data_IF_981419947740
#
_entry.id   IF_981419947740
#
_cell.length_a   1.000
_cell.length_b   1.000
_cell.length_c   1.000
_cell.angle_alpha   90.00
_cell.angle_beta   90.00
_cell.angle_gamma   90.00
#
_symmetry.space_group_name_H-M   'P 1'
#
loop_
_entity.id
_entity.type
_entity.pdbx_description
1 polymer ?
#
# COMPACT_ATOMS: atom_id res chain seq x y z
N UNK A 1 -5.29 8.96 67.86
CA UNK A 1 -5.40 8.28 66.67
C UNK A 1 -4.96 9.01 65.72
N UNK A 2 -3.98 8.67 64.90
CA UNK A 2 -3.13 9.17 63.74
C UNK A 2 -3.93 9.66 62.25
N UNK A 3 -3.51 10.74 62.15
CA UNK A 3 -3.90 11.13 61.07
C UNK A 3 -3.04 11.00 59.92
N UNK A 4 -3.32 10.22 58.98
CA UNK A 4 -2.15 9.69 57.53
C UNK A 4 -2.78 10.65 56.18
N UNK A 5 -3.02 11.97 55.79
CA UNK A 5 -2.81 12.45 54.30
C UNK A 5 -1.13 11.80 53.37
N UNK A 6 -1.46 10.97 52.62
CA UNK A 6 -0.97 10.50 51.43
C UNK A 6 -0.84 12.06 50.36
N UNK A 7 0.20 12.60 50.53
CA UNK A 7 0.14 13.19 49.04
C UNK A 7 0.93 12.56 48.17
N UNK A 8 0.71 12.36 47.17
CA UNK A 8 1.12 11.70 46.17
C UNK A 8 2.26 12.18 45.70
N UNK A 9 3.65 12.44 45.32
CA UNK A 9 4.50 13.25 44.41
C UNK A 9 4.44 12.63 43.16
N UNK A 10 4.03 13.84 41.96
CA UNK A 10 4.18 13.47 40.83
C UNK A 10 5.40 13.98 40.62
N UNK A 11 6.71 13.04 40.49
CA UNK A 11 7.54 13.64 39.47
C UNK A 11 7.10 13.82 38.00
N UNK A 12 7.45 15.05 37.23
CA UNK A 12 7.65 15.66 36.23
C UNK A 12 8.67 15.31 35.56
N UNK A 13 9.34 14.28 35.24
CA UNK A 13 10.69 14.27 34.39
C UNK A 13 11.00 14.97 33.24
N UNK A 14 10.92 15.85 32.64
CA UNK A 14 11.29 16.85 31.47
C UNK A 14 12.63 16.24 31.00
N UNK A 15 12.55 15.03 29.96
CA UNK A 15 13.76 15.16 28.96
C UNK A 15 13.74 15.64 27.66
N UNK A 16 14.58 17.12 27.73
CA UNK A 16 14.82 17.51 26.86
C UNK A 16 15.29 16.76 25.36
N UNK A 17 14.60 16.13 24.25
CA UNK A 17 14.92 16.02 23.13
C UNK A 17 15.70 16.87 22.55
N UNK A 18 16.71 16.85 22.38
CA UNK A 18 17.36 17.55 21.54
C UNK A 18 17.86 16.81 20.17
N UNK A 19 16.44 17.73 19.35
CA UNK A 19 16.57 17.33 17.67
C UNK A 19 17.54 17.28 17.57
N UNK A 20 19.07 16.87 16.99
CA UNK A 20 19.22 17.17 15.57
C UNK A 20 18.30 16.95 14.64
N UNK A 21 18.22 18.09 13.72
CA UNK A 21 17.51 18.32 12.40
C UNK A 21 18.09 17.46 11.91
N UNK A 22 18.39 15.70 11.35
CA UNK A 22 18.49 15.64 10.41
C UNK A 22 17.57 16.31 9.37
N UNK A 23 18.29 16.49 8.18
CA UNK A 23 17.44 17.57 7.26
C UNK A 23 17.28 16.23 6.47
N UNK A 24 15.38 15.67 7.04
CA UNK A 24 14.51 14.94 6.20
C UNK A 24 14.60 15.87 4.88
N UNK A 25 14.82 15.40 3.81
CA UNK A 25 14.14 15.48 2.46
C UNK A 25 13.41 14.77 3.02
N UNK A 26 11.52 15.02 3.23
CA UNK A 26 10.11 14.58 2.49
C UNK A 26 10.63 13.79 1.27
N UNK A 27 10.86 12.55 1.16
CA UNK A 27 10.51 11.64 0.01
C UNK A 27 9.27 11.83 -0.35
N UNK A 28 9.26 12.36 -1.02
CA UNK A 28 7.52 12.76 -2.14
C UNK A 28 7.92 11.94 -3.53
N UNK A 29 7.25 11.06 -3.77
CA UNK A 29 8.41 10.44 -5.23
C UNK A 29 6.66 10.15 -5.14
N UNK A 30 6.34 9.56 -6.97
CA UNK A 30 5.25 9.25 -7.46
C UNK A 30 5.88 7.71 -8.12
N UNK A 31 5.48 6.75 -7.14
CA UNK A 31 5.84 5.26 -8.04
C UNK A 31 5.00 4.53 -8.60
N UNK A 32 4.98 4.02 -10.18
CA UNK A 32 3.83 3.32 -10.66
C UNK A 32 4.77 2.49 -11.56
N UNK A 33 3.83 1.54 -11.93
CA UNK A 33 3.64 0.59 -13.07
C UNK A 33 4.24 1.13 -14.40
N UNK A 34 5.26 1.00 -15.48
CA UNK A 34 4.87 1.15 -16.67
C UNK A 34 5.20 -0.46 -17.24
N UNK A 35 4.15 -0.46 -18.01
CA UNK A 35 3.27 -1.38 -18.53
C UNK A 35 2.96 -1.45 -19.86
N UNK A 36 3.85 -2.57 -20.75
CA UNK A 36 2.59 -2.51 -21.76
C UNK A 36 2.90 -4.14 -22.44
N UNK A 37 1.39 -4.83 -22.12
CA UNK A 37 1.86 -5.94 -23.64
C UNK A 37 2.52 -6.15 -25.00
N UNK A 38 2.74 -7.36 -25.58
CA UNK A 38 3.40 -7.65 -26.78
C UNK A 38 2.39 -6.74 -27.75
N UNK A 39 0.64 -6.90 -27.56
CA UNK A 39 0.18 -6.10 -28.55
C UNK A 39 -0.22 -4.43 -28.48
N UNK A 40 0.26 -4.14 -27.92
CA UNK A 40 0.21 -2.88 -26.89
C UNK A 40 -1.45 -2.61 -27.37
N UNK A 41 -2.24 -3.58 -26.24
CA UNK A 41 -3.92 -3.83 -25.85
C UNK A 41 -4.15 -3.14 -24.67
N UNK A 42 -3.17 -3.33 -23.66
CA UNK A 42 -2.82 -3.27 -22.20
C UNK A 42 -1.38 -2.43 -22.06
N UNK A 43 -1.83 -1.09 -21.87
CA UNK A 43 -0.36 -0.54 -21.54
C UNK A 43 -0.54 0.88 -20.40
N UNK A 44 0.39 1.55 -19.63
CA UNK A 44 0.22 2.57 -19.24
C UNK A 44 2.03 2.67 -18.79
N UNK A 45 2.12 4.17 -19.04
CA UNK A 45 2.91 5.26 -19.85
C UNK A 45 3.72 6.08 -18.70
N UNK A 46 2.54 6.29 -17.82
CA UNK A 46 2.53 7.78 -16.92
C UNK A 46 1.94 7.17 -15.29
N UNK A 47 2.56 7.96 -14.39
CA UNK A 47 1.40 7.99 -13.16
C UNK A 47 0.58 8.76 -13.09
N UNK A 48 -0.24 8.70 -11.78
CA UNK A 48 -1.63 9.06 -12.32
C UNK A 48 -2.70 8.29 -11.68
N UNK A 49 -2.42 6.90 -11.82
CA UNK A 49 -3.27 5.93 -11.16
C UNK A 49 -3.80 5.38 -9.95
N UNK A 50 -4.54 4.81 -9.73
CA UNK A 50 -5.33 4.62 -8.11
C UNK A 50 -4.41 3.32 -7.82
N UNK A 51 -3.21 2.58 -8.88
CA UNK A 51 -2.47 1.98 -7.60
C UNK A 51 -1.10 2.56 -7.52
N UNK A 52 -0.80 3.41 -8.14
CA UNK A 52 0.20 4.30 -7.83
C UNK A 52 0.66 4.54 -6.57
N UNK A 53 1.87 4.26 -5.91
CA UNK A 53 2.36 4.08 -4.68
C UNK A 53 3.07 5.62 -4.60
N UNK A 54 2.83 6.08 -3.09
CA UNK A 54 3.69 7.49 -2.68
C UNK A 54 4.89 6.94 -1.77
N UNK A 55 6.08 6.86 -2.18
CA UNK A 55 7.60 6.49 -1.66
C UNK A 55 7.47 7.75 -0.59
N UNK A 56 7.71 7.72 0.37
CA UNK A 56 8.06 8.49 1.83
C UNK A 56 8.98 8.16 2.23
N UNK A 57 9.79 7.73 1.92
CA UNK A 57 11.69 6.98 2.67
C UNK A 57 11.71 5.61 2.54
N UNK A 58 12.47 5.05 3.63
CA UNK A 58 12.97 3.68 3.36
C UNK A 58 10.98 3.01 3.88
N UNK A 59 11.20 1.82 3.05
CA UNK A 59 9.72 1.17 3.30
C UNK A 59 9.46 0.04 2.08
N UNK A 60 8.60 -0.53 2.66
CA UNK A 60 8.23 -1.62 1.47
C UNK A 60 6.88 -0.97 0.83
N UNK A 61 6.66 -1.16 -0.22
CA UNK A 61 5.53 -0.43 -1.23
C UNK A 61 4.96 -1.50 -2.47
N UNK A 62 3.39 -1.35 -2.64
CA UNK A 62 3.08 -1.66 -3.78
C UNK A 62 2.78 -0.87 -4.76
N UNK A 63 2.51 -1.09 -6.24
CA UNK A 63 1.99 -0.56 -7.28
C UNK A 63 1.21 -1.58 -8.04
N UNK A 64 0.56 -1.15 -8.46
CA UNK A 64 -1.03 -2.14 -9.49
C UNK A 64 -1.39 -1.26 -10.70
N UNK A 65 -1.73 -2.15 -11.47
CA UNK A 65 -2.37 -1.60 -12.79
C UNK A 65 -3.64 -2.74 -12.91
N UNK A 66 -4.51 -2.00 -12.90
CA UNK A 66 -6.04 -2.91 -13.33
C UNK A 66 -5.99 -2.47 -14.73
N UNK A 67 -6.29 -3.83 -15.22
CA UNK A 67 -6.81 -3.95 -16.53
C UNK A 67 -8.14 -3.04 -16.74
N UNK A 68 -8.97 -2.07 -16.30
CA UNK A 68 -9.77 -1.30 -16.86
C UNK A 68 -9.37 -0.34 -17.20
N UNK A 69 -7.99 0.41 -17.52
CA UNK A 69 -7.37 1.09 -18.19
C UNK A 69 -6.78 0.86 -19.73
N UNK A 70 -7.45 -0.32 -20.27
CA UNK A 70 -6.70 -0.99 -21.52
C UNK A 70 -7.78 -0.27 -22.61
N UNK A 71 -7.66 0.03 -23.80
CA UNK A 71 -7.83 1.00 -24.43
C UNK A 71 -8.92 -0.43 -25.57
N UNK A 72 -8.82 -1.67 -25.72
CA UNK A 72 -9.59 -2.75 -26.21
C UNK A 72 -9.79 -3.89 -25.05
N UNK A 73 -11.00 -4.58 -26.00
CA UNK A 73 -12.14 -5.36 -25.02
C UNK A 73 -11.37 -6.69 -24.14
N UNK A 74 -11.12 -6.52 -23.27
CA UNK A 74 -10.27 -7.00 -21.61
C UNK A 74 -10.16 -8.28 -22.60
N UNK A 75 -9.10 -8.80 -22.91
CA UNK A 75 -7.98 -9.89 -23.51
C UNK A 75 -6.83 -10.07 -22.64
N UNK A 76 -6.70 -11.05 -21.97
CA UNK A 76 -5.15 -11.32 -20.75
C UNK A 76 -4.35 -10.54 -21.52
N UNK A 77 -3.55 -9.58 -21.23
CA UNK A 77 -2.23 -9.45 -21.27
C UNK A 77 -1.36 -10.60 -22.09
N UNK A 78 -0.92 -10.42 -23.66
CA UNK A 78 -0.42 -11.29 -24.38
C UNK A 78 1.07 -10.87 -24.21
N UNK A 79 1.97 -11.60 -22.89
CA UNK A 79 3.29 -10.92 -22.71
C UNK A 79 3.46 -9.79 -22.06
N UNK A 80 4.72 -9.69 -21.82
CA UNK A 80 4.76 -8.38 -21.84
C UNK A 80 6.34 -8.20 -22.35
N UNK A 81 5.69 -6.64 -22.75
CA UNK A 81 7.06 -6.23 -23.84
C UNK A 81 8.06 -4.57 -22.83
N UNK A 82 7.00 -4.17 -22.11
CA UNK A 82 7.69 -3.44 -21.54
C UNK A 82 6.81 -3.35 -19.79
N UNK A 83 8.09 -3.87 -18.64
CA UNK A 83 7.35 -4.06 -17.27
C UNK A 83 8.35 -3.80 -16.54
N UNK A 84 8.08 -2.14 -16.09
CA UNK A 84 9.19 -1.56 -14.79
C UNK A 84 8.38 -0.84 -13.19
N UNK A 85 9.04 -0.42 -12.75
CA UNK A 85 8.27 0.42 -11.75
C UNK A 85 9.60 1.69 -11.88
N UNK A 86 8.54 2.61 -12.11
CA UNK A 86 9.07 3.72 -12.16
C UNK A 86 8.85 4.62 -11.09
N UNK A 87 9.86 5.19 -10.26
CA UNK A 87 9.76 6.20 -9.32
C UNK A 87 10.33 7.35 -9.60
N UNK A 88 9.76 8.17 -10.25
CA UNK A 88 9.28 9.76 -10.82
C UNK A 88 10.19 10.56 -9.93
N UNK A 89 11.21 10.97 -10.57
CA UNK A 89 12.28 11.86 -9.61
C UNK A 89 12.88 11.94 -8.85
N UNK A 90 13.17 9.92 -8.06
CA UNK A 90 13.75 10.00 -7.11
C UNK A 90 15.31 9.29 -7.03
N UNK A 91 15.96 9.10 -7.93
CA UNK A 91 17.13 8.44 -8.42
C UNK A 91 18.28 9.49 -7.85
N UNK A 92 18.10 10.80 -7.52
CA UNK A 92 19.16 11.10 -6.43
C UNK A 92 19.46 10.87 -5.18
N UNK A 93 17.87 10.64 -4.91
CA UNK A 93 17.45 10.16 -3.18
C UNK A 93 18.05 8.73 -2.98
N UNK A 94 17.69 8.29 -4.08
CA UNK A 94 17.45 6.53 -4.07
C UNK A 94 19.30 5.89 -4.45
N UNK A 95 19.94 6.62 -5.04
CA UNK A 95 21.40 6.21 -5.17
C UNK A 95 22.15 5.58 -4.79
N UNK A 96 22.18 5.95 -3.25
CA UNK A 96 22.77 5.18 -2.10
C UNK A 96 21.96 4.46 -1.60
N UNK A 97 20.84 4.06 -1.35
CA UNK A 97 19.90 3.07 -1.06
C UNK A 97 20.04 2.11 -1.32
N UNK A 98 19.70 1.04 -0.84
CA UNK A 98 19.37 -0.75 -1.44
C UNK A 98 17.80 -0.48 -1.87
N UNK A 99 17.80 -1.11 -2.94
CA UNK A 99 16.25 -1.50 -3.65
C UNK A 99 15.76 -2.44 -3.73
N UNK A 100 15.19 -3.39 -3.68
CA UNK A 100 14.63 -4.62 -3.92
C UNK A 100 13.78 -4.84 -4.84
N UNK A 101 13.05 -5.72 -5.54
CA UNK A 101 11.77 -6.35 -6.04
C UNK A 101 11.53 -7.59 -4.92
N UNK A 102 10.73 -7.11 -4.47
CA UNK A 102 10.07 -8.46 -3.29
C UNK A 102 8.93 -9.58 -3.95
N UNK A 103 8.09 -9.13 -5.23
CA UNK A 103 6.97 -10.14 -5.46
C UNK A 103 6.35 -9.36 -7.17
N UNK A 104 6.22 -9.91 -7.79
CA UNK A 104 5.54 -9.51 -8.78
C UNK A 104 4.26 -11.00 -8.74
N UNK A 105 3.01 -10.55 -9.13
CA UNK A 105 1.73 -10.67 -9.53
C UNK A 105 0.73 -10.36 -10.54
N UNK A 106 0.12 -11.24 -10.57
CA UNK A 106 -1.07 -11.45 -11.94
C UNK A 106 -2.20 -12.09 -11.39
N UNK A 107 -3.31 -11.34 -11.31
CA UNK A 107 -4.17 -11.77 -11.37
C UNK A 107 -4.42 -12.45 -9.57
N UNK A 108 -3.50 -12.12 -8.49
CA UNK A 108 -2.93 -11.79 -7.29
C UNK A 108 -2.58 -13.86 -7.19
N UNK A 109 -1.92 -14.59 -8.45
CA UNK A 109 -0.86 -15.45 -8.33
C UNK A 109 0.21 -14.73 -8.49
N UNK A 110 1.46 -15.36 -7.93
CA UNK A 110 2.60 -15.02 -7.81
C UNK A 110 3.39 -15.28 -9.50
N UNK A 111 3.78 -14.39 -9.83
CA UNK A 111 5.14 -14.41 -11.05
C UNK A 111 6.83 -14.72 -10.66
N UNK A 112 7.35 -16.22 -10.92
CA UNK A 112 8.68 -16.13 -10.68
C UNK A 112 9.51 -15.27 -11.59
N UNK A 113 10.35 -14.75 -10.76
CA UNK A 113 11.42 -13.68 -11.41
C UNK A 113 12.88 -14.15 -10.82
N UNK A 114 13.81 -13.89 -11.32
CA UNK A 114 15.51 -13.72 -11.14
C UNK A 114 15.82 -12.89 -10.32
N UNK A 115 15.95 -12.66 -9.33
CA UNK A 115 16.37 -11.28 -8.96
C UNK A 115 17.75 -11.08 -9.32
N UNK A 116 18.62 -11.72 -9.30
CA UNK A 116 20.03 -11.13 -10.03
C UNK A 116 19.88 -10.41 -11.83
N UNK A 117 19.12 -10.89 -12.18
CA UNK A 117 18.67 -10.06 -13.44
C UNK A 117 17.41 -8.71 -13.54
N UNK A 118 17.50 -8.44 -12.54
CA UNK A 118 16.43 -6.98 -12.16
C UNK A 118 17.46 -6.22 -11.95
N UNK A 119 17.42 -4.82 -13.30
CA UNK A 119 18.00 -3.66 -13.59
C UNK A 119 17.54 -2.61 -12.41
N UNK A 120 18.52 -1.80 -11.45
CA UNK A 120 17.79 -0.55 -10.99
C UNK A 120 18.76 0.50 -11.08
N UNK A 121 18.06 1.72 -10.78
CA UNK A 121 18.81 3.03 -11.14
C UNK A 121 18.37 3.99 -12.18
N UNK A 122 18.56 4.73 -12.61
CA UNK A 122 18.20 5.83 -13.86
C UNK A 122 18.99 5.11 -14.84
N UNK A 123 18.30 4.47 -15.60
CA UNK A 123 18.11 3.43 -16.59
C UNK A 123 18.26 4.45 -17.82
N UNK A 124 17.28 5.42 -17.56
CA UNK A 124 17.20 6.54 -18.99
C UNK A 124 17.46 7.64 -19.10
N UNK A 125 18.23 7.98 -17.90
CA UNK A 125 19.31 9.09 -17.77
C UNK A 125 18.47 10.58 -17.55
N UNK A 126 17.21 10.31 -17.23
CA UNK A 126 16.17 11.30 -16.78
C UNK A 126 15.71 12.15 -15.29
N UNK A 127 16.71 10.74 -14.68
CA UNK A 127 16.44 11.24 -12.72
C UNK A 127 15.51 10.43 -12.25
N UNK A 128 14.80 9.62 -13.14
CA UNK A 128 13.98 8.39 -12.62
C UNK A 128 14.78 7.47 -11.82
N UNK A 129 14.09 6.98 -10.68
CA UNK A 129 14.58 5.60 -10.31
C UNK A 129 13.51 4.56 -10.76
N UNK A 130 14.15 3.72 -11.55
CA UNK A 130 13.47 2.60 -12.42
C UNK A 130 14.06 0.85 -11.99
N UNK A 131 12.57 0.13 -11.29
CA UNK A 131 13.29 -1.14 -11.41
C UNK A 131 12.51 -1.86 -12.45
N UNK A 132 13.83 -2.51 -13.46
CA UNK A 132 13.44 -3.23 -14.86
C UNK A 132 13.03 -4.43 -14.37
N UNK A 133 12.17 -4.78 -14.90
CA UNK A 133 11.83 -5.89 -14.84
C UNK A 133 11.83 -6.99 -15.81
N UNK A 134 11.11 -6.38 -17.26
CA UNK A 134 11.58 -6.72 -18.79
C UNK A 134 11.15 -5.74 -19.33
N UNK A 135 12.00 -5.68 -20.37
CA UNK A 135 12.00 -4.35 -21.30
C UNK A 135 12.94 -4.73 -22.73
N UNK A 136 11.68 -4.75 -23.99
CA UNK A 136 12.20 -5.15 -25.08
C UNK A 136 13.38 -4.59 -25.22
N UNK A 137 13.54 -3.34 -24.99
CA UNK A 137 14.44 -2.01 -25.52
C UNK A 137 15.70 -1.66 -24.34
N UNK A 138 15.29 -2.72 -23.47
CA UNK A 138 16.39 -2.46 -22.32
C UNK A 138 17.29 -3.65 -21.73
N UNK A 139 18.35 -3.48 -20.71
CA UNK A 139 18.84 -4.75 -20.40
C UNK A 139 18.59 -5.76 -20.22
N UNK A 140 17.07 -6.05 -20.10
CA UNK A 140 16.80 -6.84 -19.65
C UNK A 140 15.54 -7.88 -20.41
N UNK A 141 15.33 -7.17 -21.51
CA UNK A 141 15.01 -7.83 -22.78
C UNK A 141 16.23 -8.14 -24.29
N UNK A 142 17.91 -7.67 -24.12
CA UNK A 142 19.08 -7.55 -24.64
C UNK A 142 19.05 -9.60 -24.67
N UNK A 143 19.36 -10.11 -25.20
CA UNK A 143 19.30 -11.58 -25.01
C UNK A 143 20.81 -11.81 -25.32
N UNK A 144 21.98 -11.26 -25.40
CA UNK A 144 23.16 -10.77 -24.82
C UNK A 144 23.43 -10.20 -23.51
N UNK A 145 22.82 -9.70 -23.12
CA UNK A 145 22.79 -9.22 -21.54
C UNK A 145 22.86 -10.30 -20.77
N UNK A 146 23.56 -10.23 -19.69
CA UNK A 146 23.51 -11.18 -18.56
C UNK A 146 22.20 -10.70 -17.73
N UNK A 147 21.63 -9.46 -17.50
CA UNK A 147 20.38 -9.56 -17.73
C UNK A 147 19.09 -9.98 -18.08
N UNK A 148 19.49 -10.63 -19.09
CA UNK A 148 18.56 -11.16 -20.29
C UNK A 148 17.51 -12.19 -19.30
N UNK A 149 15.92 -11.74 -19.06
CA UNK A 149 15.41 -12.83 -18.76
C UNK A 149 15.06 -12.61 -17.00
N UNK A 150 14.83 -11.95 -16.57
CA UNK A 150 14.58 -11.81 -15.69
C UNK A 150 13.04 -12.57 -15.29
N UNK A 151 12.08 -12.63 -16.01
CA UNK A 151 10.81 -13.03 -16.31
C UNK A 151 10.86 -14.01 -17.45
N UNK A 152 9.64 -14.91 -18.15
CA UNK A 152 9.14 -15.04 -18.91
C UNK A 152 8.14 -14.46 -19.43
N UNK A 153 8.51 -13.42 -19.90
CA UNK A 153 8.16 -12.30 -20.21
C UNK A 153 7.12 -12.52 -21.65
N UNK A 154 7.36 -13.84 -22.38
CA UNK A 154 6.99 -14.04 -23.66
C UNK A 154 5.34 -14.70 -23.38
N UNK A 155 5.43 -15.58 -22.36
CA UNK A 155 4.80 -16.25 -21.51
C UNK A 155 3.56 -15.48 -20.57
N UNK A 156 3.78 -14.30 -19.89
CA UNK A 156 3.44 -13.51 -19.15
C UNK A 156 1.86 -13.34 -19.71
N UNK A 157 1.00 -13.40 -18.09
CA UNK A 157 -0.64 -12.74 -18.78
C UNK A 157 -1.28 -12.92 -17.38
N UNK A 158 -2.11 -11.93 -17.46
CA UNK A 158 -3.13 -11.08 -16.50
C UNK A 158 -4.31 -10.71 -16.91
N UNK A 159 -5.34 -10.22 -16.78
CA UNK A 159 -6.27 -10.34 -16.78
C UNK A 159 -7.50 -9.41 -16.20
N UNK A 160 -6.86 -9.24 -15.09
CA UNK A 160 -7.73 -8.09 -14.31
C UNK A 160 -6.61 -7.23 -13.89
N UNK A 161 -5.37 -8.18 -13.13
CA UNK A 161 -4.64 -6.73 -12.37
C UNK A 161 -3.15 -7.37 -12.15
N UNK A 162 -2.33 -6.27 -12.34
CA UNK A 162 -0.98 -6.55 -12.19
C UNK A 162 -0.59 -5.93 -10.68
N UNK A 163 0.17 -6.62 -10.24
CA UNK A 163 0.98 -5.84 -8.76
C UNK A 163 2.14 -6.68 -8.53
N UNK A 164 3.23 -5.21 -8.08
CA UNK A 164 4.76 -5.20 -8.06
C UNK A 164 4.57 -4.80 -6.52
N UNK A 165 5.32 -5.49 -5.83
CA UNK A 165 6.36 -5.14 -4.23
C UNK A 165 7.49 -4.75 -4.46
N UNK A 166 7.82 -4.01 -3.72
CA UNK A 166 9.12 -3.33 -3.54
C UNK A 166 9.92 -3.01 -2.41
N UNK A 167 10.78 -3.22 -1.86
CA UNK A 167 11.89 -2.57 -0.74
C UNK A 167 12.75 -1.80 -1.29
N UNK A 168 12.49 -0.53 -0.13
CA UNK A 168 13.50 1.01 -0.03
C UNK A 168 14.23 0.61 1.45
N UNK A 169 15.76 0.50 1.45
CA UNK A 169 16.22 0.34 2.56
C UNK A 169 17.17 1.59 2.81
N UNK A 170 17.55 1.95 3.32
CA UNK A 170 18.60 2.79 3.85
C UNK A 170 19.95 2.23 4.22
N UNK A 171 21.07 1.76 3.99
CA UNK A 171 22.15 0.60 4.43
C UNK A 171 22.48 0.99 5.63
N UNK A 172 22.82 2.63 5.78
CA UNK A 172 23.55 3.52 6.85
C UNK A 172 22.51 4.38 7.78
N UNK A 173 21.18 3.79 7.63
CA UNK A 173 20.28 4.64 8.64
C UNK A 173 20.08 4.07 9.68
N UNK A 174 20.55 4.94 10.68
CA UNK A 174 20.25 4.66 12.22
C UNK A 174 18.30 3.10 12.49
N UNK A 175 18.73 2.56 12.77
CA UNK A 175 16.99 1.77 12.66
C UNK A 175 16.36 2.50 13.63
N UNK A 176 15.53 3.05 12.81
CA UNK A 176 14.38 3.83 13.52
C UNK A 176 13.87 2.76 14.06
N UNK A 177 13.84 2.76 15.98
CA UNK A 177 12.90 1.67 16.82
C UNK A 177 11.50 2.33 16.39
N UNK A 178 10.73 1.44 15.97
CA UNK A 178 9.39 1.20 15.89
C UNK A 178 8.78 2.21 17.18
N UNK A 179 8.06 2.48 16.92
CA UNK A 179 7.12 3.37 18.03
C UNK A 179 6.54 2.35 19.55
N UNK A 180 7.14 1.90 20.18
CA UNK A 180 6.57 0.97 21.07
C UNK A 180 4.94 1.08 21.27
N UNK A 181 4.33 0.05 20.96
CA UNK A 181 2.84 -0.25 20.92
C UNK A 181 2.70 0.08 22.70
N UNK A 182 2.39 1.06 22.89
CA UNK A 182 1.69 1.58 24.72
C UNK A 182 0.73 0.77 24.47
N UNK A 183 1.20 -0.69 25.44
CA UNK A 183 -0.14 -1.46 25.19
C UNK A 183 -1.07 -0.73 26.38
N UNK A 184 -2.28 -0.01 26.44
CA UNK A 184 -3.23 0.41 27.15
C UNK A 184 -3.49 -0.78 27.94
N UNK A 185 -3.60 -0.68 29.28
CA UNK A 185 -4.67 -1.96 30.21
C UNK A 185 -6.00 -1.94 29.79
N UNK A 186 -7.04 -2.94 29.83
CA UNK A 186 -8.27 -2.67 29.57
C UNK A 186 -8.64 -2.26 31.13
N UNK A 187 -9.63 -1.59 30.56
CA UNK A 187 -10.72 -0.16 31.59
C UNK A 187 -11.77 -1.23 32.32
N UNK A 188 -11.74 -1.19 33.46
CA UNK A 188 -12.87 -2.02 34.41
C UNK A 188 -13.97 -1.78 34.10
N UNK A 189 -14.86 -2.90 33.77
CA UNK A 189 -16.51 -2.49 33.61
C UNK A 189 -17.42 -2.30 34.28
N UNK A 190 -17.88 -1.25 34.25
CA UNK A 190 -18.91 -0.77 35.33
C UNK A 190 -20.58 -1.03 35.04
N UNK A 191 -21.11 -2.01 35.75
CA UNK A 191 -22.47 -3.02 35.81
C UNK A 191 -23.42 -1.70 35.66
N UNK A 192 -24.61 -2.50 34.93
CA UNK A 192 -25.35 -1.35 34.40
C UNK A 192 -26.96 -1.14 35.43
N UNK A 193 -27.23 0.32 34.88
CA UNK A 193 -28.72 0.56 36.31
C UNK A 193 -29.99 0.44 34.72
N UNK A 194 -30.79 -0.36 34.96
CA UNK A 194 -32.29 -0.97 34.91
C UNK A 194 -33.27 0.87 34.89
N UNK A 195 -33.50 0.68 33.70
CA UNK A 195 -34.82 1.56 33.76
C UNK A 195 -35.87 1.45 31.97
N UNK A 196 -37.23 1.29 32.65
CA UNK A 196 -38.09 0.66 31.60
C UNK A 196 -39.08 1.28 31.76
N UNK A 197 -40.19 1.58 31.08
CA UNK A 197 -40.79 1.69 29.92
C UNK A 197 -42.00 3.05 29.42
N UNK A 198 -41.99 3.01 28.47
CA UNK A 198 -43.67 3.34 27.63
C UNK A 198 -43.42 4.22 26.66
N UNK A 199 -43.19 4.62 25.37
CA UNK A 199 -44.20 4.07 24.60
C UNK A 199 -44.86 6.05 23.88
N UNK A 200 -45.28 6.27 22.69
CA UNK A 200 -45.87 5.88 21.39
C UNK A 200 -45.74 6.72 20.27
N UNK A 201 -46.05 6.20 19.53
CA UNK A 201 -47.19 7.36 18.26
C UNK A 201 -45.99 7.91 16.97
N UNK A 202 -45.92 6.85 15.69
CA UNK A 202 -45.84 8.07 15.02
C UNK A 202 -45.99 9.56 14.28
N UNK A 203 -45.16 9.84 13.44
CA UNK A 203 -45.52 10.66 11.94
C UNK A 203 -45.16 10.87 10.83
N UNK A 204 -44.88 10.44 9.44
CA UNK A 204 -44.56 11.05 8.34
C UNK A 204 -43.61 12.20 8.36
N UNK A 205 -42.33 11.74 7.09
CA UNK A 205 -42.38 12.84 6.16
C UNK A 205 -41.65 13.70 6.10
N UNK A 206 -41.04 13.88 4.42
CA UNK A 206 -40.29 15.05 3.85
C UNK A 206 -39.76 16.61 4.70
N UNK A 207 -38.66 17.04 4.27
CA UNK A 207 -38.71 18.17 3.76
C UNK A 207 -36.74 18.06 2.99
N UNK A 208 -36.47 18.24 1.53
CA UNK A 208 -35.30 18.10 1.21
C UNK A 208 -34.47 19.78 1.22
N UNK A 209 -33.32 19.69 2.29
CA UNK A 209 -32.14 20.92 2.01
C UNK A 209 -31.10 20.69 1.99
N UNK A 210 -29.87 21.69 1.10
CA UNK A 210 -28.92 21.22 0.77
C UNK A 210 -27.80 21.68 1.27
N UNK A 211 -26.52 21.45 1.64
CA UNK A 211 -25.14 21.82 1.97
C UNK A 211 -24.68 21.73 2.63
N UNK A 212 -22.88 20.96 2.85
CA UNK A 212 -22.45 21.17 3.01
C UNK A 212 -21.76 20.78 4.68
N UNK A 213 -20.54 20.46 4.64
CA UNK A 213 -19.50 20.20 6.09
C UNK A 213 -19.62 19.14 6.62
N UNK A 214 -18.69 17.89 6.03
CA UNK A 214 -17.65 16.94 6.76
C UNK A 214 -17.83 17.31 8.60
N UNK A 215 -18.09 15.70 8.73
CA UNK A 215 -17.80 15.49 10.00
C UNK A 215 -17.92 13.60 9.87
N UNK A 216 -16.64 12.94 9.16
CA UNK A 216 -16.82 11.76 9.08
C UNK A 216 -16.40 11.36 10.92
N UNK A 217 -17.41 10.52 11.51
CA UNK A 217 -17.09 9.86 12.80
C UNK A 217 -17.87 8.12 12.61
N UNK A 218 -17.14 7.55 12.66
CA UNK A 218 -17.21 6.62 13.08
C UNK A 218 -17.45 5.12 11.80
N UNK A 219 -16.55 4.15 11.30
CA UNK A 219 -17.58 3.11 11.28
C UNK A 219 -17.43 2.50 11.90
N UNK A 220 -18.42 1.90 12.65
CA UNK A 220 -18.37 0.58 13.45
C UNK A 220 -18.93 -0.45 12.56
N UNK A 221 -18.07 -1.30 11.89
CA UNK A 221 -18.35 -2.62 11.92
C UNK A 221 -19.04 -3.49 12.62
N UNK A 222 -20.35 -3.76 12.57
CA UNK A 222 -21.14 -5.15 12.91
C UNK A 222 -21.20 -5.97 12.57
N UNK A 223 -20.41 -6.97 12.49
CA UNK A 223 -20.47 -8.69 12.61
C UNK A 223 -21.40 -9.26 13.07
N UNK A 224 -22.15 -9.56 12.79
CA UNK A 224 -23.59 -10.42 13.20
C UNK A 224 -23.72 -11.29 12.18
N UNK A 225 -22.40 -12.95 12.52
CA UNK A 225 -22.81 -13.96 12.47
C UNK A 225 -24.13 -14.39 13.19
N UNK A 226 -25.25 -15.42 11.87
CA UNK A 226 -26.40 -15.95 12.02
C UNK A 226 -26.04 -17.48 11.44
N UNK A 227 -26.50 -18.15 12.80
CA UNK A 227 -26.22 -19.47 12.11
C UNK A 227 -27.21 -20.28 11.50
N UNK A 228 -27.01 -21.11 10.07
CA UNK A 228 -27.96 -21.81 9.95
C UNK A 228 -28.66 -23.18 10.77
N UNK A 229 -30.23 -22.68 10.93
CA UNK A 229 -30.64 -23.61 11.56
C UNK A 229 -32.06 -24.57 10.27
N UNK A 230 -31.42 -25.73 9.77
CA UNK A 230 -31.99 -26.22 8.74
C UNK A 230 -33.32 -27.06 9.80
N UNK A 231 -34.48 -26.76 9.34
CA UNK A 231 -36.01 -27.41 9.34
C UNK A 231 -36.27 -28.14 7.88
N UNK A 232 -35.88 -29.22 7.49
CA UNK A 232 -36.62 -30.21 6.90
C UNK A 232 -38.17 -30.60 6.65
N UNK A 233 -38.13 -30.63 5.59
CA UNK A 233 -39.44 -30.78 5.33
C UNK A 233 -39.90 -31.83 5.40
N UNK A 234 -41.63 -32.24 5.40
CA UNK A 234 -42.12 -33.38 5.34
C UNK A 234 -43.59 -33.19 5.43
N UNK A 235 -44.42 -33.95 4.22
CA UNK A 235 -45.23 -33.97 3.06
C UNK A 235 -45.90 -32.52 2.69
#
# INVERSE_FOLDING_TARGET
>A
MKLRRIAAVAAASTMALSVMAASASAYEYDAFLMFTDIDWLWGNWDAGKAGDAKVTGPGTYTVSLDNTQAENTMSAANGANVFCVDIIGAYADLADMEVTLDSVKADGAEVAFDAEKIVYGDIEEKGNFRIEIHNAYGLTGDMTSENYGAIDAASFTAAEKIEVTFTISDPNGAAEEAPAEEAEAPAEEAAPVEEAPAADSTTTSTATGNASAVALAGVMAVAAAAAFVVKKQSK
#
